data_IF_494807962015
#
_entry.id   IF_494807962015
#
_cell.length_a   1.000
_cell.length_b   1.000
_cell.length_c   1.000
_cell.angle_alpha   90.00
_cell.angle_beta   90.00
_cell.angle_gamma   90.00
#
_symmetry.space_group_name_H-M   'P 1'
#
loop_
_entity.id
_entity.type
_entity.pdbx_description
1 polymer ?
#
# COMPACT_ATOMS: atom_id res chain seq x y z
N UNK A 1 16.19 -36.24 11.06
CA UNK A 1 16.23 -35.61 11.36
C UNK A 1 16.72 -34.19 10.33
N UNK A 2 16.14 -33.55 9.00
CA UNK A 2 16.48 -32.66 7.76
C UNK A 2 16.29 -31.68 8.28
N UNK A 3 16.76 -30.80 8.81
CA UNK A 3 16.78 -29.55 8.69
C UNK A 3 17.16 -28.38 7.61
N UNK A 4 16.43 -28.43 6.46
CA UNK A 4 16.31 -28.15 5.16
C UNK A 4 16.69 -26.78 5.15
N UNK A 5 17.97 -26.00 4.67
CA UNK A 5 18.44 -24.53 4.67
C UNK A 5 16.90 -23.97 4.13
N UNK A 6 16.37 -22.86 5.38
CA UNK A 6 15.26 -21.77 5.01
C UNK A 6 16.22 -21.24 3.47
N UNK A 7 15.90 -21.20 2.52
CA UNK A 7 16.51 -20.56 1.83
C UNK A 7 15.63 -19.04 1.87
N UNK A 8 16.75 -17.97 2.28
CA UNK A 8 16.08 -16.62 2.43
C UNK A 8 15.11 -15.57 1.59
N UNK A 9 13.98 -15.75 1.37
CA UNK A 9 13.37 -15.44 0.08
C UNK A 9 13.04 -13.42 0.36
N UNK A 10 14.25 -13.23 0.22
CA UNK A 10 14.01 -11.80 0.04
C UNK A 10 12.99 -10.66 -0.50
N UNK A 11 11.75 -11.20 -0.89
CA UNK A 11 10.63 -10.68 -1.44
C UNK A 11 9.94 -10.54 -0.26
N UNK A 12 9.71 -10.79 0.70
CA UNK A 12 8.66 -10.53 1.73
C UNK A 12 9.49 -9.66 2.62
N UNK A 13 10.68 -9.06 2.99
CA UNK A 13 10.95 -7.85 3.59
C UNK A 13 10.88 -7.03 2.42
N UNK A 14 11.59 -7.21 1.42
CA UNK A 14 10.93 -5.93 0.43
C UNK A 14 9.90 -5.43 0.04
N UNK A 15 8.62 -6.38 0.23
CA UNK A 15 7.23 -5.57 -0.05
C UNK A 15 6.98 -5.35 1.15
N UNK A 16 7.29 -5.82 2.50
CA UNK A 16 6.73 -4.71 3.70
C UNK A 16 7.47 -3.39 3.89
N UNK A 17 8.59 -3.24 3.05
CA UNK A 17 9.57 -1.80 3.24
C UNK A 17 8.88 -1.27 2.40
N UNK A 18 8.28 -1.78 1.04
CA UNK A 18 7.21 -1.00 -0.13
C UNK A 18 6.05 -0.64 0.46
N UNK A 19 5.64 -1.43 1.13
CA UNK A 19 4.27 -0.55 2.05
C UNK A 19 3.85 0.38 2.95
N UNK A 20 5.37 -0.17 3.59
CA UNK A 20 5.74 1.49 4.81
C UNK A 20 6.53 2.74 4.38
N UNK A 21 7.01 2.25 2.99
CA UNK A 21 7.46 3.16 2.20
C UNK A 21 6.40 4.25 1.24
N UNK A 22 5.07 3.62 0.86
CA UNK A 22 4.03 4.09 0.61
C UNK A 22 3.07 4.75 1.70
N UNK A 23 2.87 3.83 2.54
CA UNK A 23 2.31 4.37 4.16
C UNK A 23 2.48 5.60 4.40
N UNK A 24 4.25 5.99 4.27
CA UNK A 24 4.97 7.12 4.75
C UNK A 24 5.07 8.53 3.69
N UNK A 25 4.93 8.29 2.53
CA UNK A 25 4.76 9.19 1.39
C UNK A 25 2.96 9.58 2.04
N UNK A 26 2.06 9.02 1.69
CA UNK A 26 1.15 9.13 2.37
C UNK A 26 0.60 9.70 2.82
N UNK A 27 1.35 9.89 4.29
CA UNK A 27 1.05 10.64 5.39
C UNK A 27 1.53 11.85 5.07
N UNK A 28 2.94 11.87 4.47
CA UNK A 28 3.41 13.29 3.92
C UNK A 28 2.70 14.35 3.12
N UNK A 29 2.02 13.54 2.31
CA UNK A 29 0.92 14.07 1.50
C UNK A 29 0.09 14.64 1.55
N UNK A 30 -1.15 13.74 2.73
CA UNK A 30 -1.66 13.97 3.57
C UNK A 30 -1.59 15.32 4.38
N UNK A 31 -0.47 14.52 5.29
CA UNK A 31 0.02 16.24 6.29
C UNK A 31 0.53 17.84 5.90
N UNK A 32 0.64 17.42 4.62
CA UNK A 32 1.14 18.76 3.79
C UNK A 32 0.18 19.80 3.06
N UNK A 33 -1.22 18.54 2.80
CA UNK A 33 -2.37 19.68 2.28
C UNK A 33 -3.31 19.84 3.79
N UNK A 34 -3.02 19.01 4.98
CA UNK A 34 -4.30 19.23 6.17
C UNK A 34 -4.45 20.97 6.62
N UNK A 35 -3.65 21.74 6.31
CA UNK A 35 -3.31 23.29 6.82
C UNK A 35 -4.28 23.72 5.74
N UNK A 36 -4.43 23.36 4.28
CA UNK A 36 -5.52 23.99 3.34
C UNK A 36 -6.59 23.13 4.03
N UNK A 37 -6.53 21.83 3.62
CA UNK A 37 -8.14 21.47 4.41
C UNK A 37 -9.03 21.80 5.35
N UNK A 38 -7.88 21.87 6.58
CA UNK A 38 -8.52 22.62 7.51
C UNK A 38 -9.27 23.97 7.67
N UNK A 39 -8.62 24.97 6.35
CA UNK A 39 -9.36 26.21 6.31
C UNK A 39 -10.86 25.65 5.22
N UNK A 40 -11.43 24.48 5.30
CA UNK A 40 -12.26 24.24 4.90
C UNK A 40 -13.73 24.09 5.14
N UNK A 41 -14.41 24.06 5.12
CA UNK A 41 -15.89 23.91 5.92
C UNK A 41 -16.25 22.39 6.02
N UNK A 42 -16.46 21.80 7.09
CA UNK A 42 -16.55 20.69 7.44
C UNK A 42 -17.27 20.02 6.52
N UNK A 43 -18.06 20.57 5.46
CA UNK A 43 -19.02 19.47 4.94
C UNK A 43 -17.90 19.00 3.51
N UNK A 44 -16.61 20.03 3.46
CA UNK A 44 -16.30 19.78 2.40
C UNK A 44 -15.14 18.88 2.61
N UNK A 45 -14.42 19.02 4.10
CA UNK A 45 -13.52 18.10 4.47
C UNK A 45 -13.77 16.57 4.94
N UNK A 46 -15.17 16.46 4.80
CA UNK A 46 -15.59 14.67 4.74
C UNK A 46 -15.44 14.10 3.61
N UNK A 47 -15.85 14.64 2.80
CA UNK A 47 -15.08 14.17 1.32
C UNK A 47 -14.03 13.75 1.09
N UNK A 48 -13.47 14.67 1.08
CA UNK A 48 -12.08 14.99 0.96
C UNK A 48 -11.26 13.69 2.17
N UNK A 49 -11.53 13.87 3.40
CA UNK A 49 -10.94 12.67 4.62
C UNK A 49 -11.44 11.21 3.62
N UNK A 50 -13.20 11.02 2.90
CA UNK A 50 -13.37 9.78 3.03
C UNK A 50 -12.55 9.16 1.56
N UNK A 51 -12.65 10.10 0.95
CA UNK A 51 -12.11 9.76 -0.62
C UNK A 51 -9.93 9.33 -0.04
N UNK A 52 -9.40 10.19 0.09
CA UNK A 52 -8.34 10.17 0.89
C UNK A 52 -8.02 8.79 1.78
N UNK A 53 -9.02 8.10 2.62
CA UNK A 53 -9.24 7.16 3.50
C UNK A 53 -9.61 5.86 2.60
N UNK A 54 -9.72 6.13 1.49
CA UNK A 54 -10.21 4.94 0.48
C UNK A 54 -9.04 4.64 -0.86
N UNK A 55 -8.18 5.88 -1.21
CA UNK A 55 -7.75 5.79 -2.21
C UNK A 55 -6.02 4.95 -1.78
N UNK A 56 -5.31 5.27 0.01
CA UNK A 56 -4.42 4.61 0.13
C UNK A 56 -4.00 2.96 0.13
N UNK A 57 -5.49 2.30 0.49
CA UNK A 57 -6.02 1.27 0.45
C UNK A 57 -5.53 0.37 -1.13
N UNK A 58 -5.67 1.17 -2.01
CA UNK A 58 -5.95 0.36 -3.68
C UNK A 58 -4.19 -0.31 -3.43
N UNK A 59 -3.43 0.29 -3.53
CA UNK A 59 -1.86 -0.33 -3.76
C UNK A 59 -1.59 -1.02 -3.02
N UNK A 60 -2.39 -1.28 -1.68
CA UNK A 60 -1.95 -2.39 -0.62
C UNK A 60 -2.11 -3.72 -1.35
N UNK A 61 -3.59 -4.34 -2.00
CA UNK A 61 -3.84 -5.21 -2.56
C UNK A 61 -2.41 -5.87 -3.72
N UNK A 62 -1.77 -5.00 -4.39
CA UNK A 62 -0.67 -5.09 -5.52
C UNK A 62 0.20 -5.82 -4.74
N UNK A 63 0.77 -5.13 -3.95
CA UNK A 63 1.88 -5.17 -2.51
C UNK A 63 2.10 -6.55 -2.28
N UNK A 64 1.20 -6.78 -1.69
CA UNK A 64 0.44 -7.98 -1.20
C UNK A 64 0.56 -9.28 -1.81
N UNK A 65 -0.11 -8.68 -3.33
CA UNK A 65 -0.10 -10.13 -3.94
C UNK A 65 1.29 -10.52 -4.96
N UNK A 66 2.29 -9.71 -4.63
CA UNK A 66 3.24 -9.56 -5.05
C UNK A 66 4.41 -9.94 -4.02
N UNK A 67 4.01 -9.91 -2.49
CA UNK A 67 4.53 -10.68 -1.99
C UNK A 67 4.44 -12.27 -1.43
N UNK A 68 3.27 -12.38 -2.18
CA UNK A 68 2.72 -14.29 -2.19
C UNK A 68 3.45 -14.67 -3.40
N UNK A 69 3.12 -13.94 -4.03
CA UNK A 69 3.17 -15.03 -6.01
C UNK A 69 4.22 -14.16 -6.58
N UNK A 70 5.23 -13.21 -6.62
CA UNK A 70 5.91 -12.77 -7.06
C UNK A 70 5.68 -11.98 -8.42
N UNK A 71 4.26 -12.30 -8.63
CA UNK A 71 3.87 -11.77 -10.16
C UNK A 71 2.76 -10.62 -9.63
N UNK A 72 2.62 -9.35 -10.51
CA UNK A 72 2.07 -8.34 -10.45
C UNK A 72 0.71 -8.43 -10.83
N UNK A 73 0.72 -9.45 -11.71
CA UNK A 73 -0.82 -9.52 -12.67
C UNK A 73 -0.85 -11.52 -12.94
N UNK A 74 -2.21 -11.53 -12.54
CA UNK A 74 -3.07 -13.14 -12.95
C UNK A 74 -2.18 -13.36 -13.87
N UNK A 75 -1.52 -14.54 -14.42
CA UNK A 75 -1.65 -15.05 -16.08
C UNK A 75 -3.06 -14.95 -16.74
N UNK A 76 -3.10 -13.91 -18.06
CA UNK A 76 -4.17 -14.03 -18.71
C UNK A 76 -3.70 -15.18 -19.42
N UNK A 77 -4.12 -16.56 -19.17
CA UNK A 77 -4.05 -17.65 -20.05
C UNK A 77 -5.20 -18.61 -19.07
N UNK A 78 -6.33 -18.89 -19.26
CA UNK A 78 -6.78 -20.22 -19.33
C UNK A 78 -6.91 -20.34 -20.45
N UNK A 79 -5.95 -21.95 -20.89
CA UNK A 79 -6.60 -22.69 -21.75
C UNK A 79 -6.62 -23.85 -20.86
#
# INVERSE_FOLDING_TARGET
MARGGVAPSWRKPAGALGIVAWIFVWIILVTSFSHWIGQLHVLAQLPIYVVTGIVWILPLGGALRWMETGRWRRPSGAQ
#
